data_IF_461326681586
#
_entry.id   IF_461326681586
#
_cell.length_a   1.000
_cell.length_b   1.000
_cell.length_c   1.000
_cell.angle_alpha   90.00
_cell.angle_beta   90.00
_cell.angle_gamma   90.00
#
_symmetry.space_group_name_H-M   'P 1'
#
loop_
_entity.id
_entity.type
_entity.pdbx_description
1 polymer ?
#
# COMPACT_ATOMS: atom_id res chain seq x y z
N UNK A 1 44.11 -31.35 -46.05
CA UNK A 1 42.87 -30.47 -46.02
C UNK A 1 41.66 -30.00 -45.62
N UNK A 2 41.19 -28.66 -46.18
CA UNK A 2 39.94 -28.33 -45.32
C UNK A 2 40.46 -28.11 -43.83
N UNK A 3 40.57 -26.38 -43.41
CA UNK A 3 39.88 -24.84 -43.51
C UNK A 3 39.23 -25.22 -41.62
N UNK A 4 40.11 -24.28 -41.06
CA UNK A 4 39.42 -22.39 -41.78
C UNK A 4 38.11 -22.80 -41.00
N UNK A 5 37.90 -22.08 -39.87
CA UNK A 5 36.70 -21.02 -39.10
C UNK A 5 37.40 -20.42 -37.86
N UNK A 6 37.43 -18.79 -37.92
CA UNK A 6 37.77 -18.12 -37.19
C UNK A 6 36.84 -17.94 -36.14
N UNK A 7 36.98 -18.33 -34.83
CA UNK A 7 35.60 -17.74 -33.66
C UNK A 7 36.59 -17.31 -32.64
N UNK A 8 36.78 -15.58 -32.90
CA UNK A 8 36.87 -14.77 -31.52
C UNK A 8 35.53 -14.01 -31.52
N UNK A 9 34.28 -14.63 -32.29
CA UNK A 9 33.36 -13.54 -31.59
C UNK A 9 32.00 -14.23 -31.11
N UNK A 10 32.43 -15.11 -30.50
CA UNK A 10 31.47 -15.46 -29.29
C UNK A 10 31.69 -15.33 -27.95
N UNK A 11 32.64 -14.66 -27.63
CA UNK A 11 32.81 -14.85 -26.37
C UNK A 11 32.61 -13.19 -26.06
N UNK A 12 32.86 -12.24 -26.99
CA UNK A 12 32.31 -10.91 -26.85
C UNK A 12 30.51 -10.75 -27.10
N UNK A 13 29.55 -11.56 -27.32
CA UNK A 13 28.23 -11.60 -26.80
C UNK A 13 27.97 -12.01 -25.18
N UNK A 14 28.41 -12.48 -24.80
CA UNK A 14 28.12 -12.77 -23.10
C UNK A 14 28.32 -11.44 -22.48
N UNK A 15 29.02 -10.86 -22.31
CA UNK A 15 29.44 -9.69 -21.70
C UNK A 15 28.59 -8.14 -21.71
N UNK A 16 27.79 -8.69 -22.52
CA UNK A 16 26.53 -7.23 -23.37
C UNK A 16 25.26 -8.22 -22.42
N UNK A 17 25.31 -9.32 -21.86
CA UNK A 17 23.63 -9.44 -21.07
C UNK A 17 24.23 -9.23 -19.61
N UNK A 18 25.09 -8.82 -19.27
CA UNK A 18 25.40 -8.17 -17.70
C UNK A 18 24.97 -7.01 -17.63
N UNK A 19 25.53 -6.26 -18.63
CA UNK A 19 24.92 -4.47 -18.59
C UNK A 19 22.71 -4.47 -18.67
N UNK A 20 22.27 -5.34 -18.60
CA UNK A 20 20.84 -5.80 -18.89
C UNK A 20 20.02 -5.52 -17.53
N UNK A 21 20.65 -5.33 -16.88
CA UNK A 21 20.06 -5.21 -14.97
C UNK A 21 20.65 -3.93 -14.39
N UNK A 22 20.88 -2.37 -15.32
CA UNK A 22 20.87 -2.01 -14.10
C UNK A 22 19.06 -1.55 -13.79
N UNK A 23 19.28 -2.62 -12.47
CA UNK A 23 18.52 -2.31 -11.53
C UNK A 23 18.60 -0.74 -11.27
N UNK A 24 17.63 0.28 -11.54
CA UNK A 24 17.59 1.29 -11.31
C UNK A 24 17.76 1.23 -9.42
N UNK A 25 18.85 1.57 -8.92
CA UNK A 25 19.29 2.11 -7.79
C UNK A 25 18.66 3.58 -7.75
N UNK A 26 17.19 2.78 -7.46
CA UNK A 26 15.85 4.46 -7.19
C UNK A 26 16.85 4.02 -5.34
N UNK A 27 17.95 4.69 -5.41
CA UNK A 27 18.26 5.10 -3.83
C UNK A 27 17.37 6.56 -3.69
N UNK A 28 16.04 6.25 -4.21
CA UNK A 28 15.21 7.65 -4.08
C UNK A 28 15.20 7.73 -2.06
N UNK A 29 15.89 8.23 -1.21
CA UNK A 29 15.61 8.77 -0.10
C UNK A 29 14.00 8.98 -0.49
N UNK A 30 13.45 8.57 0.53
CA UNK A 30 11.94 8.72 0.82
C UNK A 30 11.86 10.38 0.89
N UNK A 31 11.32 11.05 -0.09
CA UNK A 31 11.33 12.24 -0.50
C UNK A 31 10.03 12.63 0.11
N UNK A 32 9.63 13.64 0.84
CA UNK A 32 8.22 14.06 1.03
C UNK A 32 7.54 14.78 -0.32
N UNK A 33 8.13 15.44 -0.63
CA UNK A 33 7.93 16.23 -1.93
C UNK A 33 7.48 15.62 -2.91
N UNK A 34 8.17 14.75 -3.26
CA UNK A 34 8.07 13.48 -4.28
C UNK A 34 7.14 12.12 -3.92
N UNK A 35 6.99 12.04 -2.63
CA UNK A 35 5.27 11.43 -2.17
C UNK A 35 3.78 12.38 -2.53
N UNK A 36 4.09 13.59 -2.12
CA UNK A 36 3.01 14.59 -2.19
C UNK A 36 3.17 14.71 -3.64
N UNK A 37 3.43 15.29 -4.74
CA UNK A 37 3.36 14.96 -6.01
C UNK A 37 2.84 13.70 -6.20
N UNK A 38 3.13 12.56 -6.01
CA UNK A 38 3.01 11.25 -6.66
C UNK A 38 1.20 11.05 -6.51
N UNK A 39 1.34 11.40 -4.62
CA UNK A 39 -0.34 11.18 -4.50
C UNK A 39 -0.89 12.32 -4.90
N UNK A 40 -1.18 13.23 -5.61
CA UNK A 40 -1.61 13.83 -5.94
C UNK A 40 -1.94 13.54 -7.16
N UNK A 41 -0.85 12.93 -8.47
CA UNK A 41 -0.75 12.38 -9.18
C UNK A 41 -1.99 11.45 -9.29
N UNK A 42 -1.86 10.75 -8.41
CA UNK A 42 -2.44 9.32 -8.03
C UNK A 42 -4.27 9.93 -7.64
N UNK A 43 -4.66 10.90 -6.69
CA UNK A 43 -5.79 10.95 -6.81
C UNK A 43 -6.66 11.82 -7.62
N UNK A 44 -5.96 12.86 -8.29
CA UNK A 44 -6.47 13.14 -9.75
C UNK A 44 -6.90 12.17 -10.99
N UNK A 45 -5.88 10.97 -11.03
CA UNK A 45 -6.28 10.14 -11.83
C UNK A 45 -7.61 9.17 -11.40
N UNK A 46 -6.77 8.43 -10.10
CA UNK A 46 -8.24 7.56 -9.50
C UNK A 46 -9.41 8.36 -9.14
N UNK A 47 -9.40 9.83 -9.40
CA UNK A 47 -11.05 10.51 -9.27
C UNK A 47 -11.24 10.22 -10.58
N UNK A 48 -10.71 10.62 -11.64
CA UNK A 48 -10.82 10.84 -12.72
C UNK A 48 -12.12 8.90 -13.32
N UNK A 49 -10.71 8.33 -13.46
CA UNK A 49 -11.13 7.01 -13.63
C UNK A 49 -12.48 6.75 -12.66
N UNK A 50 -12.77 6.92 -11.49
CA UNK A 50 -13.39 6.21 -11.02
C UNK A 50 -14.82 7.24 -11.14
N UNK A 51 -14.85 8.19 -11.17
CA UNK A 51 -16.30 8.85 -12.15
C UNK A 51 -16.89 8.53 -13.87
N UNK A 52 -15.40 7.88 -14.36
CA UNK A 52 -15.80 7.35 -15.69
C UNK A 52 -15.90 5.42 -15.70
N UNK A 53 -16.42 5.49 -14.03
CA UNK A 53 -16.85 4.04 -13.84
C UNK A 53 -15.63 2.84 -14.64
N UNK A 54 -14.61 3.28 -14.52
CA UNK A 54 -12.74 2.90 -15.14
C UNK A 54 -12.72 1.84 -13.60
N UNK A 55 -13.46 1.92 -12.58
CA UNK A 55 -12.39 1.11 -11.42
C UNK A 55 -14.11 0.20 -10.64
N UNK A 56 -13.65 -0.83 -10.25
CA UNK A 56 -14.34 -1.51 -9.93
C UNK A 56 -14.06 -1.72 -8.84
N UNK A 57 -15.47 -1.94 -7.60
CA UNK A 57 -15.29 -1.61 -6.57
C UNK A 57 -15.83 -2.89 -5.90
N UNK A 58 -14.71 -3.79 -5.01
CA UNK A 58 -14.91 -5.28 -4.64
C UNK A 58 -15.29 -4.78 -2.69
N UNK A 59 -16.00 -5.66 -2.15
CA UNK A 59 -15.82 -5.36 -0.51
C UNK A 59 -15.97 -7.08 -0.41
N UNK A 60 -15.33 -7.08 0.84
CA UNK A 60 -15.28 -8.83 1.72
C UNK A 60 -14.77 -7.90 2.86
N UNK A 61 -15.73 -8.92 3.76
CA UNK A 61 -15.31 -9.66 5.27
C UNK A 61 -14.10 -10.01 5.45
N UNK A 62 -13.21 -9.88 6.53
CA UNK A 62 -12.05 -10.19 7.13
C UNK A 62 -12.27 -11.33 7.87
N UNK A 63 -11.50 -12.34 7.36
CA UNK A 63 -11.72 -13.85 7.91
C UNK A 63 -11.16 -13.85 9.29
N UNK A 64 -11.98 -14.22 10.45
CA UNK A 64 -11.69 -14.12 11.99
C UNK A 64 -11.51 -13.05 12.69
N UNK A 65 -11.84 -11.79 11.77
CA UNK A 65 -12.23 -10.67 12.65
C UNK A 65 -13.45 -10.08 12.48
N UNK A 66 -13.66 -8.73 13.00
CA UNK A 66 -14.92 -8.06 12.87
C UNK A 66 -14.33 -6.99 11.65
N UNK A 67 -14.73 -7.05 10.96
CA UNK A 67 -13.75 -5.91 9.90
C UNK A 67 -13.96 -6.44 8.16
N UNK A 68 -13.69 -5.36 7.52
CA UNK A 68 -13.89 -5.41 6.17
C UNK A 68 -12.94 -4.95 5.19
N UNK A 69 -12.32 -5.35 3.95
CA UNK A 69 -11.31 -5.12 3.02
C UNK A 69 -12.29 -4.42 1.73
N UNK A 70 -12.20 -3.04 1.75
CA UNK A 70 -12.82 -2.23 0.22
C UNK A 70 -11.58 -2.85 -0.82
N UNK A 71 -11.64 -3.09 -1.74
CA UNK A 71 -10.56 -3.37 -2.83
C UNK A 71 -11.12 -2.28 -3.93
N UNK A 72 -10.57 -1.44 -4.60
CA UNK A 72 -10.84 -0.91 -5.61
C UNK A 72 -9.84 -0.76 -7.01
N UNK A 73 -10.19 -1.49 -7.54
CA UNK A 73 -9.33 -2.49 -8.75
C UNK A 73 -9.54 -1.11 -10.38
N UNK A 74 -8.50 -1.33 -10.49
CA UNK A 74 -8.67 -0.34 -12.12
C UNK A 74 -9.10 -1.08 -13.44
N UNK A 75 -9.26 -0.23 -14.72
CA UNK A 75 -9.29 -1.17 -15.89
C UNK A 75 -7.90 -2.17 -16.41
N UNK A 76 -7.09 -2.27 -15.81
CA UNK A 76 -6.13 -3.14 -16.29
C UNK A 76 -6.18 -4.47 -15.34
N UNK A 77 -7.11 -4.39 -14.37
CA UNK A 77 -7.49 -5.61 -13.15
C UNK A 77 -5.98 -5.55 -12.44
N UNK A 78 -5.65 -4.08 -11.83
CA UNK A 78 -4.74 -3.81 -10.87
C UNK A 78 -5.59 -3.36 -9.75
N UNK A 79 -4.97 -3.60 -8.41
CA UNK A 79 -5.41 -2.88 -7.36
C UNK A 79 -4.80 -1.59 -6.80
N UNK A 80 -5.79 -0.66 -7.36
CA UNK A 80 -5.24 0.75 -7.24
C UNK A 80 -4.95 1.26 -5.26
N UNK A 81 -5.88 0.98 -4.98
CA UNK A 81 -6.19 1.45 -3.41
C UNK A 81 -7.30 0.29 -2.58
N UNK A 82 -6.90 0.19 -1.93
CA UNK A 82 -7.49 -0.39 -0.69
C UNK A 82 -8.15 -0.18 0.59
N UNK A 83 -8.93 0.03 1.26
CA UNK A 83 -9.80 0.79 2.52
C UNK A 83 -9.65 -0.72 3.36
N UNK A 84 -9.10 -0.79 4.73
CA UNK A 84 -9.75 -1.71 5.22
C UNK A 84 -9.84 -1.45 6.50
N UNK A 85 -11.19 -1.83 7.42
CA UNK A 85 -11.42 -1.34 8.96
C UNK A 85 -11.56 -2.17 9.46
N UNK A 86 -10.69 -2.55 10.54
CA UNK A 86 -11.22 -3.12 11.83
C UNK A 86 -12.01 -2.39 12.76
N UNK A 87 -12.99 -3.20 13.47
CA UNK A 87 -13.73 -3.56 14.68
C UNK A 87 -12.98 -4.07 16.10
N UNK A 88 -12.96 -3.05 16.79
CA UNK A 88 -12.49 -3.62 18.06
C UNK A 88 -13.45 -3.40 19.36
N UNK A 89 -13.43 -3.75 20.07
CA UNK A 89 -14.53 -3.31 21.55
C UNK A 89 -15.04 -2.19 21.40
N UNK A 90 -14.30 -1.21 21.83
CA UNK A 90 -14.34 0.59 21.93
C UNK A 90 -13.02 1.29 20.81
N UNK A 91 -12.82 0.59 19.86
CA UNK A 91 -12.49 1.47 19.11
C UNK A 91 -12.66 0.73 17.70
N UNK A 92 -11.96 1.89 16.55
CA UNK A 92 -12.35 1.39 14.94
C UNK A 92 -11.12 1.99 14.67
N UNK A 93 -10.49 1.08 13.43
CA UNK A 93 -8.96 1.88 12.61
C UNK A 93 -9.64 1.36 11.52
N UNK A 94 -9.66 2.41 10.57
CA UNK A 94 -9.64 2.43 8.97
C UNK A 94 -8.48 2.83 8.37
N UNK A 95 -7.67 1.97 7.71
CA UNK A 95 -6.51 2.53 7.32
C UNK A 95 -6.92 2.32 5.87
N UNK A 96 -6.11 2.95 4.86
CA UNK A 96 -5.78 3.24 3.37
C UNK A 96 -5.15 3.20 2.67
N UNK A 97 -4.46 1.64 1.88
CA UNK A 97 -3.30 1.85 1.18
C UNK A 97 -3.99 2.15 -0.26
N UNK A 98 -2.78 3.15 -0.85
CA UNK A 98 -2.60 3.58 -1.89
C UNK A 98 -1.14 2.94 -2.57
N UNK A 99 -1.30 2.22 -3.52
CA UNK A 99 -0.39 1.22 -4.69
C UNK A 99 -0.12 2.09 -5.52
N UNK A 100 1.20 2.85 -5.35
CA UNK A 100 1.90 3.57 -6.35
C UNK A 100 3.06 3.16 -6.61
N UNK A 101 3.58 3.19 -7.72
CA UNK A 101 4.65 3.11 -8.54
C UNK A 101 5.73 2.96 -7.67
N UNK A 102 6.08 1.84 -7.18
CA UNK A 102 7.55 1.31 -6.49
C UNK A 102 7.40 1.08 -4.55
N UNK A 103 5.95 1.96 -4.33
CA UNK A 103 5.49 2.47 -2.93
C UNK A 103 4.39 1.87 -2.99
N UNK A 104 4.10 1.91 -1.40
CA UNK A 104 2.39 1.97 -0.79
C UNK A 104 2.14 3.00 0.34
N UNK A 105 1.40 4.19 0.35
CA UNK A 105 1.04 4.87 0.65
C UNK A 105 0.17 4.37 1.59
N UNK A 106 0.47 4.99 3.49
CA UNK A 106 -0.66 3.92 4.27
C UNK A 106 -0.93 5.36 5.43
N UNK A 107 -2.25 5.76 4.95
CA UNK A 107 -3.01 6.58 5.64
C UNK A 107 -4.29 5.66 6.58
N UNK A 108 -3.85 5.56 8.48
CA UNK A 108 -4.19 5.08 9.47
C UNK A 108 -5.11 6.37 10.62
N UNK A 109 -6.10 6.03 10.22
CA UNK A 109 -7.32 6.94 11.32
C UNK A 109 -7.72 5.52 12.53
N UNK A 110 -7.38 6.06 13.30
CA UNK A 110 -8.21 5.10 14.69
C UNK A 110 -8.90 6.04 15.24
N UNK A 111 -10.27 5.62 15.71
CA UNK A 111 -11.36 6.38 16.49
C UNK A 111 -11.18 5.26 17.99
N UNK A 112 -11.57 5.93 18.73
CA UNK A 112 -11.78 5.56 19.85
C UNK A 112 -12.64 6.19 21.16
N UNK A 113 -14.01 5.05 21.62
CA UNK A 113 -14.96 5.43 21.73
C UNK A 113 -15.36 5.33 23.40
N UNK A 114 -16.19 5.66 23.14
CA UNK A 114 -16.89 6.63 24.98
C UNK A 114 -16.93 4.94 25.70
N UNK A 115 -17.58 3.95 24.84
CA UNK A 115 -18.08 2.61 25.55
C UNK A 115 -18.13 1.83 23.86
N UNK A 116 -18.22 0.57 24.82
CA UNK A 116 -18.16 -0.71 23.04
C UNK A 116 -19.59 -0.19 22.18
N UNK A 117 -18.85 -0.71 21.20
CA UNK A 117 -19.34 -0.24 19.99
C UNK A 117 -20.46 -0.71 19.86
N UNK A 118 -20.87 -2.25 20.32
CA UNK A 118 -22.20 -2.94 20.76
C UNK A 118 -23.07 -3.32 21.43
N UNK A 119 -22.73 -1.95 22.68
CA UNK A 119 -23.00 -2.04 23.86
C UNK A 119 -24.86 -1.60 23.78
N UNK A 120 -25.57 -0.27 22.78
CA UNK A 120 -26.64 0.19 22.49
C UNK A 120 -26.85 0.26 21.44
N UNK A 121 -27.66 -0.40 20.50
CA UNK A 121 -28.11 -0.10 19.02
C UNK A 121 -28.56 1.54 19.39
N UNK A 122 -29.07 1.93 20.58
CA UNK A 122 -30.44 3.04 20.85
C UNK A 122 -29.37 4.87 20.98
N UNK A 123 -28.00 4.18 21.48
CA UNK A 123 -26.89 4.98 21.73
C UNK A 123 -26.02 5.24 20.87
N UNK A 124 -26.13 6.82 20.59
CA UNK A 124 -25.13 7.00 19.40
C UNK A 124 -23.60 7.19 20.09
N UNK A 125 -22.35 5.89 19.55
CA UNK A 125 -21.42 6.35 19.94
C UNK A 125 -20.51 7.65 20.05
N UNK A 126 -19.96 8.09 20.83
CA UNK A 126 -19.55 9.19 20.72
C UNK A 126 -17.93 9.06 21.08
N UNK A 127 -17.05 10.02 20.12
CA UNK A 127 -15.99 9.75 19.99
C UNK A 127 -15.22 10.42 20.85
N UNK A 128 -14.15 9.68 21.69
CA UNK A 128 -13.81 10.03 23.00
C UNK A 128 -12.32 11.08 21.88
N UNK A 129 -10.95 10.38 21.25
CA UNK A 129 -10.77 10.89 20.68
C UNK A 129 -9.86 10.19 19.38
N UNK A 130 -9.55 10.95 18.55
CA UNK A 130 -8.40 10.35 16.79
C UNK A 130 -7.31 10.25 17.32
N UNK A 131 -6.48 9.28 16.45
CA UNK A 131 -5.10 9.23 15.78
C UNK A 131 -4.98 8.92 14.83
N UNK A 132 -4.19 9.91 13.95
CA UNK A 132 -3.97 9.88 12.76
C UNK A 132 -2.76 9.46 12.71
N UNK A 133 -1.85 8.94 11.88
CA UNK A 133 -0.76 8.41 11.38
C UNK A 133 -0.52 8.41 9.57
N UNK A 134 0.53 8.31 9.18
CA UNK A 134 0.95 8.21 7.75
C UNK A 134 2.04 7.86 7.48
N UNK A 135 2.36 6.90 6.45
CA UNK A 135 3.39 5.73 6.43
C UNK A 135 3.48 5.22 4.85
N UNK A 136 4.55 5.34 4.84
CA UNK A 136 5.54 4.70 3.39
C UNK A 136 5.80 3.04 3.89
N UNK A 137 5.45 1.79 3.05
CA UNK A 137 5.81 0.95 2.76
C UNK A 137 6.65 0.41 1.42
N UNK A 138 7.84 0.60 1.58
CA UNK A 138 9.00 0.60 1.01
C UNK A 138 9.93 -0.10 1.01
N UNK A 139 10.33 -0.80 -0.23
CA UNK A 139 11.34 -2.66 0.15
C UNK A 139 11.48 -3.00 1.50
N UNK A 140 10.11 -3.51 1.60
CA UNK A 140 9.85 -4.13 2.76
C UNK A 140 9.91 -3.18 3.86
N UNK A 141 9.96 -1.88 4.17
CA UNK A 141 10.55 -1.29 5.32
C UNK A 141 9.62 -0.52 4.85
N UNK A 142 9.12 -0.08 6.70
CA UNK A 142 8.25 1.13 6.70
C UNK A 142 8.77 2.05 7.63
N UNK A 143 8.00 3.26 7.11
CA UNK A 143 8.29 4.80 7.54
C UNK A 143 7.33 5.40 7.92
N UNK A 144 7.04 5.88 9.20
CA UNK A 144 6.48 6.80 9.69
C UNK A 144 6.20 8.26 9.04
N UNK A 145 5.92 9.29 8.98
CA UNK A 145 5.63 10.42 8.92
C UNK A 145 5.68 10.77 10.39
N UNK A 146 6.93 11.64 10.80
CA UNK A 146 7.05 12.77 11.98
C UNK A 146 7.45 14.41 11.95
N UNK A 147 6.85 14.86 11.87
CA UNK A 147 7.51 15.99 11.96
C UNK A 147 7.78 16.62 10.25
N UNK A 148 7.24 16.18 9.28
CA UNK A 148 7.82 16.14 8.13
C UNK A 148 8.61 15.25 8.09
N UNK A 149 9.15 14.43 8.59
CA UNK A 149 10.27 13.48 7.50
C UNK A 149 9.66 12.19 8.15
N UNK A 150 10.01 11.29 7.07
CA UNK A 150 9.71 10.06 6.89
C UNK A 150 10.82 8.80 7.43
N UNK A 151 10.47 8.70 8.69
CA UNK A 151 11.10 7.97 9.68
C UNK A 151 11.35 6.27 9.81
N UNK A 152 12.37 5.60 9.74
CA UNK A 152 12.01 4.12 10.09
C UNK A 152 11.60 4.17 11.27
N UNK A 153 10.14 2.79 11.16
CA UNK A 153 9.62 2.04 12.02
C UNK A 153 9.37 0.50 12.22
N UNK A 154 9.51 0.05 13.43
CA UNK A 154 9.01 -1.30 13.50
C UNK A 154 7.35 -1.36 12.82
N UNK A 155 6.98 -2.40 12.49
CA UNK A 155 4.92 -2.37 12.63
C UNK A 155 4.69 -1.90 13.62
N UNK A 156 4.98 -2.87 14.71
CA UNK A 156 4.80 -2.55 16.15
C UNK A 156 4.09 -0.85 16.11
N UNK A 157 5.29 -0.10 16.13
CA UNK A 157 5.26 1.09 16.63
C UNK A 157 3.64 2.31 15.51
N UNK A 158 3.70 1.23 14.15
CA UNK A 158 2.55 1.90 13.54
C UNK A 158 1.47 1.67 14.00
N UNK A 159 1.32 0.47 14.64
CA UNK A 159 -0.07 -0.43 14.52
C UNK A 159 -0.66 -0.60 13.47
N UNK A 160 -0.32 -0.90 12.20
CA UNK A 160 -0.72 -1.08 11.30
C UNK A 160 -1.15 -2.59 11.21
N UNK A 161 -2.31 -2.38 10.24
CA UNK A 161 -3.11 -4.23 10.42
C UNK A 161 -2.56 -5.29 9.44
N UNK A 162 -1.71 -4.80 8.21
CA UNK A 162 -1.30 -5.42 6.77
C UNK A 162 -0.08 -4.62 6.21
N UNK A 163 1.10 -5.46 5.87
CA UNK A 163 1.99 -4.60 5.29
C UNK A 163 2.18 -4.87 4.00
N UNK A 164 1.29 -5.55 3.33
CA UNK A 164 1.31 -5.38 1.52
C UNK A 164 -0.43 -5.81 1.21
N UNK A 165 -0.40 -5.67 -0.01
CA UNK A 165 -1.76 -6.46 -0.37
C UNK A 165 -1.46 -8.01 -0.45
N UNK A 166 -0.49 -8.82 -0.34
CA UNK A 166 -0.52 -10.28 -0.27
C UNK A 166 -1.07 -10.36 1.00
N UNK A 167 -1.03 -9.98 2.19
CA UNK A 167 -1.40 -10.09 3.65
C UNK A 167 -2.71 -9.31 3.53
N UNK A 168 -3.28 -8.29 3.00
CA UNK A 168 -4.67 -8.44 2.60
C UNK A 168 -5.90 -9.32 2.15
N UNK A 169 -5.22 -9.85 1.00
CA UNK A 169 -5.54 -10.54 0.09
C UNK A 169 -5.45 -12.18 1.15
N UNK A 170 -4.65 -12.51 1.29
CA UNK A 170 -4.61 -13.60 2.52
C UNK A 170 -5.96 -13.56 3.76
N UNK A 171 -6.28 -12.89 4.04
CA UNK A 171 -6.85 -11.54 5.71
C UNK A 171 -8.10 -12.48 4.81
N UNK A 172 -8.97 -11.83 3.05
CA UNK A 172 -10.11 -12.11 2.63
C UNK A 172 -10.08 -13.33 2.13
N UNK A 173 -9.26 -13.93 2.19
CA UNK A 173 -9.41 -15.89 1.55
C UNK A 173 -9.09 -15.65 -0.15
N UNK A 174 -7.92 -14.63 -0.27
CA UNK A 174 -7.65 -14.77 -1.47
C UNK A 174 -5.65 -14.65 -2.41
#
# INVERSE_FOLDING_TARGET
MKSNIKFPGLFLVLCILITGCMGSSFNKKININNIKSDLNGFYKKFSTDYLNEEITVVNKDIIGWDGEVVKYIDANNKVSRCTVIIYGEDEKSTSEYYFIDGYTYVTILKEYYTYPIYYSYNRPIDIMYRTFNEAVIYDGMIYKLVNGEFIKKNIEDIKMPYTSLQEINEAIGE
#
